data_IF_764260103640
#
_entry.id   IF_764260103640
#
_cell.length_a   1.000
_cell.length_b   1.000
_cell.length_c   1.000
_cell.angle_alpha   90.00
_cell.angle_beta   90.00
_cell.angle_gamma   90.00
#
_symmetry.space_group_name_H-M   'P 1'
#
loop_
_entity.id
_entity.type
_entity.pdbx_description
1 polymer ?
#
# COMPACT_ATOMS: atom_id res chain seq x y z
N UNK A 1 -9.72 0.71 -6.09
CA UNK A 1 -11.02 0.31 -6.66
C UNK A 1 -10.88 -1.40 -5.78
N UNK A 2 -10.26 -1.90 -4.82
CA UNK A 2 -10.31 -3.24 -4.24
C UNK A 2 -11.23 -4.37 -4.83
N UNK A 3 -10.39 -4.14 -6.66
CA UNK A 3 -11.04 -5.48 -7.48
C UNK A 3 -12.20 -5.18 -7.93
N UNK A 4 -13.26 -4.27 -8.12
CA UNK A 4 -14.54 -3.93 -7.61
C UNK A 4 -14.94 -4.30 -9.44
N UNK A 5 -13.73 -3.66 -10.27
CA UNK A 5 -13.87 -3.98 -11.67
C UNK A 5 -14.30 -5.26 -12.52
N UNK A 6 -14.76 -5.60 -13.38
CA UNK A 6 -15.15 -6.63 -14.23
C UNK A 6 -13.39 -6.92 -15.28
N UNK A 7 -12.88 -7.86 -15.80
CA UNK A 7 -11.70 -7.09 -16.24
C UNK A 7 -12.40 -7.28 -18.03
N UNK A 8 -13.51 -7.30 -18.12
CA UNK A 8 -14.20 -7.03 -19.11
C UNK A 8 -14.20 -5.13 -19.01
N UNK A 9 -14.87 -4.79 -18.54
CA UNK A 9 -15.06 -3.31 -18.39
C UNK A 9 -14.14 -1.98 -17.98
N UNK A 10 -12.72 -2.79 -17.11
CA UNK A 10 -11.92 -2.26 -16.38
C UNK A 10 -11.52 -1.33 -17.62
N UNK A 11 -10.78 -1.24 -18.58
CA UNK A 11 -10.32 -0.83 -19.47
C UNK A 11 -11.47 0.44 -19.74
N UNK A 12 -12.32 0.86 -20.16
CA UNK A 12 -13.69 1.61 -20.37
C UNK A 12 -13.83 2.52 -19.05
N UNK A 13 -13.51 1.75 -17.50
CA UNK A 13 -13.64 2.41 -16.30
C UNK A 13 -12.55 3.55 -15.96
N UNK A 14 -11.23 3.03 -16.64
CA UNK A 14 -9.84 3.43 -16.42
C UNK A 14 -9.88 4.95 -17.18
N UNK A 15 -10.26 4.22 -18.82
CA UNK A 15 -10.29 5.79 -19.42
C UNK A 15 -11.50 6.82 -19.12
N UNK A 16 -12.48 6.85 -18.70
CA UNK A 16 -13.15 7.57 -17.65
C UNK A 16 -12.45 8.16 -16.62
N UNK A 17 -12.16 7.41 -15.79
CA UNK A 17 -11.09 8.12 -14.71
C UNK A 17 -9.79 9.05 -14.97
N UNK A 18 -9.24 8.26 -16.09
CA UNK A 18 -7.94 9.47 -16.01
C UNK A 18 -8.61 10.97 -16.65
N UNK A 19 -9.50 11.40 -17.01
CA UNK A 19 -9.98 12.52 -17.30
C UNK A 19 -9.67 13.44 -16.28
N UNK A 20 -9.79 12.77 -14.69
CA UNK A 20 -9.80 13.30 -13.08
C UNK A 20 -8.53 13.99 -12.94
N UNK A 21 -7.25 13.82 -13.65
CA UNK A 21 -5.82 13.86 -13.57
C UNK A 21 -5.56 13.01 -11.79
N UNK A 22 -5.63 11.52 -11.98
CA UNK A 22 -5.64 10.99 -11.03
C UNK A 22 -4.06 10.52 -11.08
N UNK A 23 -3.11 10.38 -9.51
CA UNK A 23 -1.85 10.06 -10.08
C UNK A 23 -1.86 8.36 -10.72
N UNK A 24 -2.83 7.64 -9.54
CA UNK A 24 -3.30 6.08 -10.30
C UNK A 24 -4.48 5.59 -9.44
N UNK A 25 -4.57 4.78 -9.92
CA UNK A 25 -5.94 3.67 -9.60
C UNK A 25 -5.40 2.03 -9.02
N UNK A 26 -5.45 2.03 -7.59
CA UNK A 26 -5.39 0.51 -6.86
C UNK A 26 -6.49 -0.76 -6.99
N UNK A 27 -5.98 -1.57 -7.60
CA UNK A 27 -6.07 -3.06 -7.84
C UNK A 27 -7.58 -2.92 -8.26
N UNK A 28 -7.88 -2.30 -9.71
CA UNK A 28 -9.07 -2.25 -10.47
C UNK A 28 -9.57 -3.50 -10.76
N UNK A 29 -9.08 -5.27 -10.92
CA UNK A 29 -9.87 -6.00 -10.88
C UNK A 29 -9.35 -6.92 -10.05
N UNK A 30 -10.02 -8.26 -9.15
CA UNK A 30 -9.70 -8.74 -8.57
C UNK A 30 -8.30 -9.54 -8.45
N UNK A 31 -7.53 -9.67 -7.57
CA UNK A 31 -6.50 -10.39 -7.39
C UNK A 31 -6.09 -11.78 -8.08
N UNK A 32 -5.49 -12.61 -8.31
CA UNK A 32 -5.12 -13.78 -8.95
C UNK A 32 -5.47 -14.05 -10.79
N UNK A 33 -5.75 -12.51 -10.82
CA UNK A 33 -5.89 -12.33 -12.90
C UNK A 33 -4.97 -12.13 -13.33
N UNK A 34 -3.21 -12.32 -13.52
CA UNK A 34 -2.43 -11.71 -13.75
C UNK A 34 -2.13 -11.52 -15.35
N UNK A 35 -2.89 -12.39 -16.41
CA UNK A 35 -2.94 -12.06 -17.52
C UNK A 35 -3.89 -10.85 -18.12
N UNK A 36 -5.18 -10.72 -17.41
CA UNK A 36 -5.98 -9.71 -17.37
C UNK A 36 -5.71 -8.27 -16.98
N UNK A 37 -4.70 -8.25 -15.89
CA UNK A 37 -3.98 -7.40 -15.09
C UNK A 37 -2.89 -7.08 -15.81
N UNK A 38 -2.13 -7.67 -16.47
CA UNK A 38 -1.00 -7.47 -17.23
C UNK A 38 -1.58 -6.34 -18.55
N UNK A 39 -2.71 -6.41 -19.00
CA UNK A 39 -2.69 -6.45 -20.33
C UNK A 39 -4.17 -5.05 -19.89
N UNK A 40 -4.43 -4.78 -18.86
CA UNK A 40 -4.51 -3.24 -17.79
C UNK A 40 -3.44 -2.82 -17.61
N UNK A 41 -2.16 -2.88 -17.69
CA UNK A 41 -1.22 -2.10 -17.29
C UNK A 41 -0.73 -2.14 -18.61
N UNK A 42 -0.76 -2.79 -19.19
CA UNK A 42 -0.22 -2.19 -20.96
C UNK A 42 -1.28 -1.38 -21.79
N UNK A 43 -2.25 -0.89 -21.48
CA UNK A 43 -3.50 -0.31 -22.22
C UNK A 43 -3.94 0.34 -21.57
N UNK A 44 -3.62 0.79 -20.08
CA UNK A 44 -4.03 2.11 -19.15
C UNK A 44 -3.53 3.45 -19.44
N UNK A 45 -4.57 4.34 -19.80
CA UNK A 45 -4.29 5.83 -19.59
C UNK A 45 -3.79 6.18 -18.00
N UNK A 46 -4.44 5.61 -17.51
CA UNK A 46 -4.15 5.89 -15.42
C UNK A 46 -3.32 4.85 -15.11
N UNK A 47 -2.31 5.18 -14.75
CA UNK A 47 -1.66 4.03 -13.79
C UNK A 47 -2.07 3.15 -12.47
N UNK A 48 -1.99 2.08 -12.89
CA UNK A 48 -2.72 1.09 -12.04
C UNK A 48 -1.13 0.66 -10.68
N UNK A 49 -2.06 0.89 -9.72
CA UNK A 49 -1.22 0.10 -8.56
C UNK A 49 -1.48 -1.33 -7.86
N UNK A 50 -0.76 -2.03 -7.76
CA UNK A 50 -1.19 -3.27 -7.41
C UNK A 50 -0.86 -3.35 -5.48
N UNK A 51 -2.19 -4.16 -4.92
CA UNK A 51 -2.29 -3.95 -3.49
C UNK A 51 -2.56 -5.53 -2.89
N UNK A 52 -3.82 -6.29 -3.09
CA UNK A 52 -4.39 -7.01 -2.98
C UNK A 52 -4.01 -8.33 -3.75
N UNK A 53 -3.14 -8.07 -5.08
CA UNK A 53 -1.73 -9.18 -5.78
C UNK A 53 -1.08 -9.44 -4.78
N UNK A 54 -0.49 -8.75 -3.81
CA UNK A 54 1.10 -8.62 -3.25
C UNK A 54 0.63 -10.39 -1.70
N UNK A 55 -0.86 -9.57 -1.47
CA UNK A 55 -1.21 -10.27 -0.43
C UNK A 55 -0.97 -12.22 -0.48
N UNK A 56 0.16 -12.64 0.46
CA UNK A 56 0.12 -14.12 0.61
C UNK A 56 1.08 -14.73 0.02
N UNK A 57 1.79 -13.95 -1.11
CA UNK A 57 3.19 -14.00 -1.74
C UNK A 57 4.53 -14.06 -1.07
N UNK A 58 4.50 -15.27 -0.66
CA UNK A 58 6.02 -15.22 0.46
C UNK A 58 7.26 -15.62 -0.55
N UNK A 59 7.34 -16.15 -1.43
CA UNK A 59 8.33 -16.98 -2.19
C UNK A 59 9.31 -15.89 -3.08
N UNK A 60 9.96 -15.45 -2.85
CA UNK A 60 11.03 -14.50 -3.74
C UNK A 60 10.61 -14.54 -5.47
N UNK A 61 11.09 -15.96 -5.52
CA UNK A 61 10.63 -16.02 -7.45
C UNK A 61 9.52 -15.80 -7.58
N UNK A 62 8.48 -16.12 -7.04
CA UNK A 62 6.87 -15.80 -7.12
C UNK A 62 6.49 -14.24 -7.18
N UNK A 63 7.51 -13.36 -6.40
CA UNK A 63 7.21 -12.00 -6.25
C UNK A 63 7.99 -11.75 -7.11
N UNK A 64 8.97 -11.81 -7.67
CA UNK A 64 9.20 -11.24 -9.19
C UNK A 64 8.27 -11.81 -10.27
N UNK A 65 8.31 -13.14 -10.15
CA UNK A 65 7.32 -13.47 -11.55
C UNK A 65 5.93 -12.88 -11.70
N UNK A 66 5.54 -12.24 -10.54
CA UNK A 66 4.05 -11.31 -10.63
C UNK A 66 4.31 -10.28 -11.10
N UNK A 67 6.02 -9.37 -10.99
CA UNK A 67 6.13 -8.09 -11.32
C UNK A 67 6.43 -8.28 -12.48
N UNK A 68 7.30 -8.89 -13.45
CA UNK A 68 7.66 -9.82 -14.34
C UNK A 68 6.40 -9.49 -15.12
N UNK A 69 5.69 -10.43 -15.02
CA UNK A 69 4.12 -10.86 -15.66
C UNK A 69 2.97 -9.66 -16.10
N UNK A 70 2.63 -8.98 -14.91
CA UNK A 70 1.95 -7.82 -14.72
C UNK A 70 2.82 -6.50 -14.94
N UNK A 71 3.62 -6.64 -14.57
CA UNK A 71 3.97 -5.02 -15.24
C UNK A 71 3.39 -3.89 -15.03
N UNK A 72 2.93 -4.03 -13.67
CA UNK A 72 2.84 -2.51 -13.18
C UNK A 72 3.10 -1.69 -13.17
N UNK A 73 2.71 -0.03 -12.82
CA UNK A 73 3.29 1.01 -12.64
C UNK A 73 3.62 1.29 -11.58
N UNK A 74 3.15 0.70 -10.28
CA UNK A 74 3.44 0.67 -8.79
C UNK A 74 2.80 -0.21 -7.93
N UNK A 75 2.97 -0.84 -7.03
CA UNK A 75 2.45 -1.50 -5.70
C UNK A 75 2.35 -0.88 -4.79
N UNK A 76 1.69 -1.48 -3.41
CA UNK A 76 0.84 -0.70 -2.52
C UNK A 76 1.89 -2.02 -1.86
N UNK A 77 2.41 -1.17 -0.35
CA UNK A 77 3.10 -2.18 0.47
C UNK A 77 2.26 -2.09 1.38
N UNK A 78 1.78 -3.01 2.25
CA UNK A 78 1.19 -3.24 3.34
C UNK A 78 2.09 -4.14 4.61
N UNK A 79 2.88 -3.87 4.70
CA UNK A 79 3.80 -4.72 5.57
C UNK A 79 3.37 -5.92 6.63
N UNK A 80 1.89 -5.55 7.33
CA UNK A 80 1.54 -6.89 8.12
C UNK A 80 1.08 -7.48 7.23
N UNK A 81 0.99 -7.82 6.15
CA UNK A 81 0.17 -8.69 5.12
C UNK A 81 1.20 -8.87 3.93
N UNK A 82 2.31 -8.53 3.71
CA UNK A 82 3.13 -9.08 2.93
C UNK A 82 4.55 -9.88 3.46
N UNK A 83 4.46 -10.07 4.32
CA UNK A 83 6.11 -10.65 5.29
C UNK A 83 6.43 -9.62 6.30
N UNK A 84 5.73 -8.80 6.59
CA UNK A 84 6.27 -7.71 7.89
C UNK A 84 7.68 -6.70 6.63
N UNK A 85 8.44 -5.93 7.92
CA UNK A 85 9.18 -5.56 7.15
C UNK A 85 9.94 -5.97 6.01
N UNK A 86 10.60 -7.11 6.26
CA UNK A 86 11.37 -8.13 5.58
C UNK A 86 10.74 -8.19 4.38
N UNK A 87 9.87 -8.77 4.44
CA UNK A 87 9.01 -9.00 3.24
C UNK A 87 8.80 -7.95 2.22
N UNK A 88 8.17 -6.64 3.09
CA UNK A 88 8.40 -5.21 2.39
C UNK A 88 9.35 -4.80 1.62
N UNK A 89 10.79 -5.38 2.50
CA UNK A 89 12.19 -4.57 1.86
C UNK A 89 12.62 -5.38 0.60
N UNK A 90 11.84 -6.72 0.48
CA UNK A 90 12.20 -7.88 -0.99
C UNK A 90 11.38 -7.21 -1.67
N UNK A 91 10.38 -6.61 -1.63
CA UNK A 91 9.34 -5.96 -2.08
C UNK A 91 9.98 -4.77 -3.32
N UNK A 92 10.45 -4.47 -2.49
CA UNK A 92 10.99 -2.74 -2.65
C UNK A 92 12.35 -3.20 -3.92
N UNK A 93 13.11 -3.92 -3.57
CA UNK A 93 14.35 -4.74 -4.21
C UNK A 93 13.90 -4.85 -5.51
N UNK A 94 12.82 -6.34 -5.58
CA UNK A 94 12.28 -6.43 -6.90
C UNK A 94 11.78 -5.09 -7.64
N UNK A 95 10.62 -4.33 -7.37
CA UNK A 95 10.00 -3.38 -7.37
C UNK A 95 11.17 -1.80 -8.53
N UNK A 96 11.99 -2.16 -7.62
CA UNK A 96 13.30 -1.29 -7.84
C UNK A 96 13.97 -1.70 -9.40
N UNK A 97 14.19 -3.31 -9.45
CA UNK A 97 14.67 -4.02 -10.21
C UNK A 97 13.88 -3.63 -11.91
N UNK A 98 12.46 -4.34 -11.44
CA UNK A 98 11.96 -3.78 -12.43
C UNK A 98 11.17 -2.36 -12.92
N UNK A 99 11.87 -1.47 -12.19
CA UNK A 99 11.00 -0.31 -12.49
C UNK A 99 10.12 0.03 -12.14
N UNK A 100 9.64 -0.28 -11.27
CA UNK A 100 7.92 -0.60 -10.72
C UNK A 100 8.53 0.66 -9.57
N UNK A 101 7.46 1.52 -9.33
CA UNK A 101 7.15 2.12 -8.52
C UNK A 101 6.58 2.07 -7.16
N UNK A 102 6.32 2.61 -5.66
CA UNK A 102 6.19 1.70 -4.97
C UNK A 102 6.20 2.98 -3.59
N UNK A 103 4.69 2.59 -2.72
CA UNK A 103 4.77 3.46 -1.61
C UNK A 103 4.66 2.33 -0.10
N UNK A 104 4.42 2.44 1.03
CA UNK A 104 4.05 2.43 2.20
C UNK A 104 2.61 2.70 2.47
N UNK A 105 2.01 1.85 3.43
CA UNK A 105 0.55 2.34 3.52
C UNK A 105 0.26 1.22 5.04
N UNK A 106 -0.83 1.97 5.38
CA UNK A 106 -0.71 0.60 7.06
C UNK A 106 -1.75 -0.31 6.05
N UNK A 107 -2.20 -1.51 6.81
CA UNK A 107 -3.91 -2.39 6.63
C UNK A 107 -4.52 -2.05 8.29
N UNK A 108 -4.72 -0.45 8.44
CA UNK A 108 -5.43 -0.73 9.49
C UNK A 108 -5.13 -0.66 10.94
N UNK A 109 -4.14 -1.07 11.25
CA UNK A 109 -3.45 -1.46 12.43
C UNK A 109 -3.80 -0.40 13.51
N UNK A 110 -3.64 -0.59 14.51
CA UNK A 110 -3.48 0.24 15.96
C UNK A 110 -2.50 1.02 15.69
N UNK A 111 -2.98 2.16 16.56
CA UNK A 111 -1.63 2.89 16.52
C UNK A 111 0.14 2.16 16.87
N UNK A 112 0.09 1.37 17.66
CA UNK A 112 1.18 0.42 17.99
C UNK A 112 1.76 0.18 16.96
N UNK A 113 1.06 -0.68 15.97
CA UNK A 113 1.18 -0.96 14.26
C UNK A 113 1.72 0.20 13.45
N UNK A 114 1.19 0.97 14.21
CA UNK A 114 0.82 2.47 12.76
C UNK A 114 2.44 2.88 13.51
N UNK A 115 2.67 3.29 14.05
CA UNK A 115 4.19 3.64 14.66
C UNK A 115 5.28 2.94 14.56
N UNK A 116 5.04 1.74 14.75
CA UNK A 116 6.13 0.45 13.98
C UNK A 116 6.79 0.87 12.65
N UNK A 117 5.69 0.66 11.57
CA UNK A 117 5.62 1.16 10.33
C UNK A 117 5.84 2.53 10.10
N UNK A 118 5.43 3.30 10.50
CA UNK A 118 5.77 4.73 10.30
C UNK A 118 7.51 4.99 10.59
N UNK A 119 8.01 4.87 11.69
CA UNK A 119 9.43 5.23 12.02
C UNK A 119 10.61 3.54 10.75
N UNK A 120 9.89 2.80 10.50
CA UNK A 120 10.56 1.82 9.39
C UNK A 120 10.56 2.56 8.36
N UNK A 121 9.04 3.12 7.59
CA UNK A 121 9.24 4.11 6.80
C UNK A 121 10.56 4.90 6.47
N UNK A 122 10.05 6.11 7.60
CA UNK A 122 11.17 7.15 7.92
C UNK A 122 12.61 6.93 7.53
N UNK A 123 12.79 5.59 7.48
CA UNK A 123 14.29 5.16 7.75
C UNK A 123 14.39 4.68 5.88
N UNK A 124 13.54 4.40 4.90
CA UNK A 124 13.51 4.34 3.46
C UNK A 124 13.65 5.62 2.42
N UNK A 125 14.71 5.58 1.36
CA UNK A 125 14.44 6.28 0.54
C UNK A 125 13.12 6.47 -0.30
N UNK A 126 12.31 7.40 0.41
CA UNK A 126 11.12 7.77 -0.04
C UNK A 126 10.91 9.17 -0.66
N UNK A 127 10.48 9.32 -1.85
CA UNK A 127 10.35 10.17 -2.62
C UNK A 127 8.69 10.87 -3.18
N UNK A 128 7.86 10.15 -2.54
CA UNK A 128 6.52 10.76 -2.52
C UNK A 128 5.41 10.16 -1.47
N UNK A 129 4.39 10.97 -1.69
CA UNK A 129 3.70 10.63 -0.06
C UNK A 129 3.08 9.30 0.25
N UNK A 130 3.04 9.18 1.66
CA UNK A 130 2.70 7.69 2.14
C UNK A 130 1.46 7.15 2.39
N UNK A 131 1.29 6.52 2.61
CA UNK A 131 -0.53 6.15 2.93
C UNK A 131 -0.71 5.94 4.48
N UNK A 132 -0.06 6.45 5.62
CA UNK A 132 0.16 6.45 7.11
C UNK A 132 -0.77 7.33 7.79
N UNK A 133 -1.84 8.04 7.39
CA UNK A 133 -2.51 8.61 7.93
C UNK A 133 -3.98 7.92 8.64
N UNK A 134 -3.68 6.67 8.70
CA UNK A 134 -4.90 5.68 8.98
C UNK A 134 -5.20 5.29 10.94
N UNK A 135 -4.13 6.31 11.40
CA UNK A 135 -4.30 6.51 13.10
C UNK A 135 -5.74 6.85 13.60
N UNK A 136 -6.50 8.24 13.00
CA UNK A 136 -7.49 8.30 13.68
C UNK A 136 -8.88 7.55 13.05
N UNK A 137 -8.45 6.67 12.36
CA UNK A 137 -9.69 5.45 12.17
C UNK A 137 -10.59 5.50 13.12
N UNK A 138 -10.00 4.86 14.13
CA UNK A 138 -10.91 4.00 15.06
C UNK A 138 -10.55 5.05 16.48
N UNK A 139 -12.01 5.35 17.27
CA UNK A 139 -12.56 6.23 17.87
C UNK A 139 -11.60 5.22 19.70
N UNK A 140 -11.16 4.26 19.75
CA UNK A 140 -10.71 3.14 20.46
C UNK A 140 -9.18 2.91 20.37
N UNK A 141 -8.65 3.91 19.61
CA UNK A 141 -7.10 2.93 19.14
C UNK A 141 -6.35 3.83 20.31
N UNK A 142 -4.94 3.02 20.70
CA UNK A 142 -4.26 3.39 21.85
C UNK A 142 -3.64 4.78 21.52
N UNK A 143 -3.54 5.84 22.86
CA UNK A 143 -3.01 7.19 22.58
C UNK A 143 -1.51 6.69 22.32
N UNK A 144 -1.26 7.67 21.40
CA UNK A 144 0.09 7.64 20.74
C UNK A 144 0.76 8.48 20.96
N UNK A 145 2.51 8.82 20.57
CA UNK A 145 3.14 9.86 20.47
C UNK A 145 2.55 10.57 19.12
N UNK A 146 2.38 9.46 17.96
CA UNK A 146 2.17 10.04 16.07
C UNK A 146 0.73 11.07 16.28
N UNK A 147 0.97 11.84 15.74
CA UNK A 147 0.16 13.20 15.54
C UNK A 147 0.07 13.22 14.03
N UNK A 148 -1.14 13.28 13.40
CA UNK A 148 -1.41 13.90 12.07
C UNK A 148 -1.84 15.57 11.88
N UNK A 149 -0.88 15.90 11.52
CA UNK A 149 -0.93 17.40 11.48
C UNK A 149 -0.84 18.30 10.22
N UNK A 150 -2.16 18.12 9.01
CA UNK A 150 -2.53 18.49 8.15
C UNK A 150 -2.24 16.58 7.33
N UNK A 151 -1.16 16.97 6.39
CA UNK A 151 -0.61 16.05 5.39
C UNK A 151 0.44 15.40 6.33
N UNK A 152 0.75 15.17 7.30
CA UNK A 152 2.12 15.24 7.86
C UNK A 152 1.74 14.05 8.74
N UNK A 153 2.50 13.05 9.02
CA UNK A 153 2.73 12.10 10.50
C UNK A 153 3.88 12.44 11.01
N UNK A 154 3.70 12.88 11.80
CA UNK A 154 4.58 13.26 13.22
C UNK A 154 4.63 12.66 14.82
N UNK A 155 5.91 12.61 14.91
CA UNK A 155 6.23 11.57 16.10
C UNK A 155 6.16 13.33 17.40
N UNK A 156 5.37 13.42 18.26
CA UNK A 156 5.54 14.24 18.86
C UNK A 156 6.12 13.73 20.71
N UNK A 157 7.41 14.00 21.00
CA UNK A 157 8.23 13.55 22.10
C UNK A 157 7.22 14.21 23.39
N UNK A 158 6.69 14.99 23.42
CA UNK A 158 6.17 15.69 24.50
C UNK A 158 4.73 14.45 24.98
N UNK A 159 4.14 13.58 24.31
CA UNK A 159 3.45 12.91 24.39
C UNK A 159 3.82 11.61 24.34
N UNK A 160 3.34 10.71 25.53
CA UNK A 160 3.75 9.44 26.16
C UNK A 160 2.40 8.24 25.40
N UNK A 161 3.34 6.84 25.35
CA UNK A 161 2.15 5.93 25.21
C UNK A 161 0.86 5.94 26.55
N UNK A 162 0.06 5.63 26.55
CA UNK A 162 -0.70 5.31 27.50
C UNK A 162 -2.15 4.06 27.15
N UNK A 163 -1.27 3.61 27.76
CA UNK A 163 -1.73 1.54 27.91
C UNK A 163 -2.53 1.22 28.96
N UNK A 164 -3.90 1.34 28.74
CA UNK A 164 -4.77 1.14 29.94
C UNK A 164 -5.38 -0.10 29.65
N UNK A 165 -5.34 -0.96 30.70
CA UNK A 165 -5.64 -2.49 30.51
C UNK A 165 -7.55 -2.93 30.51
N UNK A 166 -7.74 -1.42 30.53
CA UNK A 166 -9.46 -1.36 30.71
C UNK A 166 -9.99 -1.73 28.37
N UNK A 167 -8.57 -0.86 27.75
CA UNK A 167 -9.46 -0.26 26.75
C UNK A 167 -9.22 -1.82 25.79
N UNK A 168 -8.98 -2.82 26.65
CA UNK A 168 -8.54 -4.18 25.82
C UNK A 168 -10.47 -5.09 25.94
N UNK A 169 -11.14 -4.69 26.21
CA UNK A 169 -12.63 -5.55 26.98
C UNK A 169 -13.77 -5.37 25.77
#
# INVERSE_FOLDING_TARGET
ANGAFSPYDALEHLQRLSAYDLHSIEQPIRAGQWEAMARLCEETPLPIALDEELIGITDSTEKLVLLETISPQYIVLKPSLIGGFSGAEEWIEFARNCRVGWWITSALESNVGLNAIAQWTATLPINMPQGLGTGALYTNNIPSPLEQIGDELRYNPDKTWIFSMDSWK
#
